data_IF_133813981755
#
_entry.id   IF_133813981755
#
_cell.length_a   1.000
_cell.length_b   1.000
_cell.length_c   1.000
_cell.angle_alpha   90.00
_cell.angle_beta   90.00
_cell.angle_gamma   90.00
#
_symmetry.space_group_name_H-M   'P 1'
#
loop_
_entity.id
_entity.type
_entity.pdbx_description
1 polymer ?
#
# COMPACT_ATOMS: atom_id res chain seq x y z
N UNK A 1 12.38 -9.36 -8.21
CA UNK A 1 10.71 -8.50 -8.17
C UNK A 1 9.89 -9.20 -8.44
N UNK A 2 10.32 -9.45 -10.05
CA UNK A 2 9.07 -10.37 -11.19
C UNK A 2 8.70 -11.05 -10.39
N UNK A 3 9.26 -12.29 -9.96
CA UNK A 3 8.86 -13.14 -9.24
C UNK A 3 7.75 -13.63 -7.83
N UNK A 4 7.95 -12.05 -7.10
CA UNK A 4 7.61 -11.83 -5.93
C UNK A 4 5.87 -11.40 -6.69
N UNK A 5 6.22 -10.00 -7.77
CA UNK A 5 4.84 -9.61 -8.12
C UNK A 5 3.90 -11.21 -8.78
N UNK A 6 4.45 -11.46 -9.34
CA UNK A 6 3.93 -13.13 -9.76
C UNK A 6 3.53 -13.88 -8.77
N UNK A 7 3.28 -13.78 -7.66
CA UNK A 7 3.12 -14.51 -6.71
C UNK A 7 2.02 -13.64 -5.61
N UNK A 8 2.02 -12.17 -5.49
CA UNK A 8 1.00 -11.58 -5.58
C UNK A 8 -0.74 -11.63 -6.51
N UNK A 9 -0.33 -12.05 -7.14
CA UNK A 9 -1.42 -13.17 -8.14
C UNK A 9 -2.80 -11.87 -8.78
N UNK A 10 -1.77 -10.34 -8.69
CA UNK A 10 -3.18 -9.70 -9.39
C UNK A 10 -3.36 -8.71 -8.10
N UNK A 11 -3.06 -9.15 -6.81
CA UNK A 11 -3.30 -8.46 -5.54
C UNK A 11 -2.78 -7.31 -5.76
N UNK A 12 -3.17 -5.89 -5.02
CA UNK A 12 -3.10 -5.00 -4.95
C UNK A 12 -2.06 -4.62 -3.15
N UNK A 13 -0.84 -4.07 -3.26
CA UNK A 13 -0.44 -3.87 -1.70
C UNK A 13 -0.18 -2.63 -1.75
N UNK A 14 -1.53 -2.06 -0.98
CA UNK A 14 -1.42 -0.75 -0.18
C UNK A 14 -1.97 -0.91 1.26
N UNK A 15 -1.15 0.17 1.63
CA UNK A 15 -1.47 0.31 3.10
C UNK A 15 -2.61 0.57 3.62
N UNK A 16 -2.97 0.20 4.18
CA UNK A 16 -4.39 0.74 4.89
C UNK A 16 -4.63 1.45 6.36
N UNK A 17 -4.92 1.64 6.89
CA UNK A 17 -5.19 2.37 8.25
C UNK A 17 -6.81 3.36 8.17
N UNK A 18 -7.20 3.34 9.91
CA UNK A 18 -8.41 4.80 9.97
C UNK A 18 -7.70 6.07 9.40
N UNK A 19 -7.93 6.53 8.88
CA UNK A 19 -8.20 8.17 8.37
C UNK A 19 -7.70 8.82 10.18
N UNK A 20 -6.95 9.95 10.30
CA UNK A 20 -6.94 11.16 10.78
C UNK A 20 -8.03 11.88 10.92
N UNK A 21 -8.94 11.62 12.38
CA UNK A 21 -9.94 12.33 12.10
C UNK A 21 -10.07 13.49 11.61
N UNK A 22 -9.05 14.61 11.90
CA UNK A 22 -8.58 16.19 11.62
C UNK A 22 -8.38 16.36 10.11
N UNK A 23 -8.26 15.24 9.03
CA UNK A 23 -7.97 15.10 7.71
C UNK A 23 -8.96 14.70 7.38
N UNK A 24 -10.38 14.37 7.53
CA UNK A 24 -11.62 14.27 7.08
C UNK A 24 -12.33 14.91 7.23
N UNK A 25 -13.61 15.93 6.12
CA UNK A 25 -13.78 16.62 6.47
C UNK A 25 -15.22 15.89 7.89
N UNK A 26 -15.81 16.40 8.52
CA UNK A 26 -17.25 16.25 9.26
C UNK A 26 -18.12 16.57 8.12
N UNK A 27 -19.41 15.36 8.66
CA UNK A 27 -20.33 15.42 7.85
C UNK A 27 -20.54 15.75 6.44
N UNK A 28 -19.32 15.58 5.94
CA UNK A 28 -19.21 15.22 4.24
C UNK A 28 -20.06 14.09 3.67
N UNK A 29 -21.31 14.10 2.74
CA UNK A 29 -21.47 12.92 2.52
C UNK A 29 -20.64 11.80 1.30
N UNK A 30 -20.16 10.46 2.29
CA UNK A 30 -19.31 10.03 1.28
C UNK A 30 -20.37 8.34 0.55
N UNK A 31 -21.21 8.56 0.14
CA UNK A 31 -22.48 7.91 -0.94
C UNK A 31 -21.53 7.85 -1.89
N UNK A 32 -22.02 6.61 -2.94
CA UNK A 32 -21.25 6.48 -4.41
C UNK A 32 -22.11 7.55 -4.99
N UNK A 33 -23.65 8.02 -4.75
CA UNK A 33 -24.45 8.54 -5.33
C UNK A 33 -23.88 9.93 -5.04
N UNK A 34 -23.94 10.78 -3.58
CA UNK A 34 -22.94 12.38 -3.47
C UNK A 34 -21.52 12.16 -4.18
N UNK A 35 -20.45 11.36 -4.44
CA UNK A 35 -19.46 11.58 -5.06
C UNK A 35 -19.38 11.28 -6.66
N UNK A 36 -20.79 10.83 -7.14
CA UNK A 36 -21.09 10.27 -8.66
C UNK A 36 -20.18 9.67 -9.00
N UNK A 37 -19.56 8.71 -7.96
CA UNK A 37 -18.22 8.02 -7.89
C UNK A 37 -18.06 6.82 -9.24
N UNK A 38 -19.23 6.05 -9.74
CA UNK A 38 -18.72 5.66 -11.17
C UNK A 38 -19.39 6.11 -12.03
N UNK A 39 -18.72 6.22 -13.30
CA UNK A 39 -19.16 6.84 -14.97
C UNK A 39 -20.15 6.35 -15.48
N UNK A 40 -20.92 5.50 -15.02
CA UNK A 40 -22.40 4.83 -15.12
C UNK A 40 -22.87 4.99 -13.62
N UNK A 41 -23.75 5.83 -13.95
CA UNK A 41 -24.72 6.47 -12.91
C UNK A 41 -25.76 5.59 -12.38
N UNK A 42 -25.63 4.26 -12.62
CA UNK A 42 -26.66 3.26 -12.04
C UNK A 42 -26.03 2.51 -10.76
N UNK A 43 -24.34 3.10 -10.84
CA UNK A 43 -23.93 2.67 -9.68
C UNK A 43 -23.67 3.45 -8.73
N UNK A 44 -23.78 4.41 -8.99
CA UNK A 44 -23.91 5.36 -7.98
C UNK A 44 -25.15 5.19 -7.27
N UNK A 45 -24.97 4.71 -5.55
CA UNK A 45 -26.37 3.88 -4.99
C UNK A 45 -25.74 4.83 -3.36
N UNK A 46 -26.21 3.91 -2.44
CA UNK A 46 -26.47 4.89 -1.23
C UNK A 46 -25.67 3.67 -0.30
N UNK A 47 -24.35 3.67 -1.03
CA UNK A 47 -23.17 2.71 -0.77
C UNK A 47 -22.40 3.84 -0.10
N UNK A 48 -21.40 3.38 1.26
CA UNK A 48 -20.48 4.55 1.39
C UNK A 48 -19.09 4.16 0.82
N UNK A 49 -18.66 5.47 0.47
CA UNK A 49 -16.81 5.04 0.41
C UNK A 49 -16.68 5.54 1.92
N UNK A 50 -15.79 4.55 2.22
CA UNK A 50 -15.14 4.70 3.77
C UNK A 50 -13.64 5.41 3.67
N UNK A 51 -13.21 5.97 4.10
CA UNK A 51 -12.24 7.08 3.98
C UNK A 51 -11.25 6.32 4.39
N UNK A 52 -10.19 5.45 3.96
CA UNK A 52 -9.15 5.40 4.42
C UNK A 52 -7.69 5.91 4.17
N UNK A 53 -6.60 5.77 5.03
CA UNK A 53 -5.47 6.48 4.74
C UNK A 53 -4.11 4.95 4.96
N UNK A 54 -3.72 5.69 4.13
CA UNK A 54 -2.41 4.24 3.96
C UNK A 54 -0.53 5.29 3.40
N UNK A 55 -0.40 4.73 2.77
CA UNK A 55 0.90 5.44 2.30
C UNK A 55 0.93 6.06 0.87
N UNK A 56 1.56 6.93 0.36
CA UNK A 56 1.72 7.61 -0.76
C UNK A 56 2.44 6.57 -2.15
N UNK A 57 3.10 5.46 -1.43
CA UNK A 57 3.60 4.51 -2.07
C UNK A 57 2.67 3.12 -2.34
N UNK A 58 2.24 2.69 -3.26
CA UNK A 58 1.46 1.36 -3.57
C UNK A 58 2.15 0.95 -4.61
N UNK A 59 1.42 -0.42 -4.88
CA UNK A 59 2.11 -1.34 -6.15
C UNK A 59 0.39 -1.60 -6.40
N UNK A 60 0.74 -1.59 -7.57
CA UNK A 60 -1.40 -1.34 -8.13
C UNK A 60 -1.35 -2.40 -9.14
N UNK A 61 -1.95 -3.41 -9.33
CA UNK A 61 -2.55 -4.47 -10.60
C UNK A 61 -2.80 -3.66 -11.36
N UNK A 62 -2.36 -4.06 -13.05
CA UNK A 62 -3.35 -3.52 -13.74
C UNK A 62 -4.88 -3.55 -14.20
N UNK A 63 -5.55 -4.31 -13.52
CA UNK A 63 -6.80 -4.29 -13.16
C UNK A 63 -7.74 -3.61 -12.45
N UNK A 64 -6.67 -3.14 -11.38
CA UNK A 64 -7.56 -2.26 -10.22
C UNK A 64 -7.03 -0.68 -11.18
N UNK A 65 -5.51 -0.68 -11.69
CA UNK A 65 -5.45 0.94 -12.48
C UNK A 65 -6.81 0.95 -13.70
N UNK A 66 -7.04 -0.07 -14.33
CA UNK A 66 -8.17 0.53 -15.68
C UNK A 66 -9.21 0.16 -14.89
N UNK A 67 -9.60 -0.58 -13.45
CA UNK A 67 -11.14 0.02 -12.77
C UNK A 67 -11.04 1.27 -12.50
N UNK A 68 -10.00 1.89 -12.00
CA UNK A 68 -10.04 3.28 -11.55
C UNK A 68 -10.12 4.10 -12.52
N UNK A 69 -9.79 4.47 -13.62
CA UNK A 69 -9.45 5.33 -14.57
C UNK A 69 -10.42 4.88 -15.56
N UNK A 70 -11.05 4.03 -15.79
CA UNK A 70 -12.26 3.78 -16.79
C UNK A 70 -13.36 3.96 -16.39
N UNK A 71 -13.63 3.58 -14.69
CA UNK A 71 -14.79 2.78 -14.79
C UNK A 71 -15.53 4.11 -13.28
N UNK A 72 -14.37 4.27 -13.30
CA UNK A 72 -14.78 5.67 -11.61
C UNK A 72 -14.57 6.86 -12.17
N UNK A 73 -15.23 7.74 -11.61
CA UNK A 73 -15.25 9.72 -11.53
C UNK A 73 -15.22 9.63 -10.23
N UNK A 74 -13.72 10.15 -10.62
CA UNK A 74 -13.04 10.78 -9.16
C UNK A 74 -12.91 11.99 -9.23
N UNK A 75 -13.91 12.95 -9.71
CA UNK A 75 -13.33 14.53 -9.97
C UNK A 75 -14.06 14.93 -8.16
N UNK A 76 -14.79 14.29 -8.31
CA UNK A 76 -15.77 15.11 -6.78
C UNK A 76 -15.07 14.87 -5.80
N UNK A 77 -14.79 13.27 -5.64
CA UNK A 77 -13.93 13.01 -4.38
C UNK A 77 -12.47 13.87 -4.61
N UNK A 78 -11.88 13.51 -5.15
CA UNK A 78 -10.40 14.62 -5.75
C UNK A 78 -10.68 15.89 -5.63
N UNK A 79 -11.83 16.58 -5.48
CA UNK A 79 -12.29 17.98 -5.27
C UNK A 79 -12.54 17.64 -3.94
N UNK A 80 -13.13 17.15 -3.25
CA UNK A 80 -12.83 16.89 -1.61
C UNK A 80 -11.54 17.18 -1.06
N UNK A 81 -11.15 15.98 -1.58
CA UNK A 81 -10.04 15.95 -0.84
C UNK A 81 -8.32 17.23 -1.20
N UNK A 82 -9.00 17.66 -2.17
CA UNK A 82 -7.56 18.85 -2.55
C UNK A 82 -8.47 20.33 -1.75
N UNK A 83 -9.67 20.16 -1.00
CA UNK A 83 -9.49 21.64 0.14
C UNK A 83 -8.95 20.67 1.32
N UNK A 84 -8.33 19.76 1.97
CA UNK A 84 -7.67 19.32 2.92
C UNK A 84 -6.24 19.59 3.11
N UNK A 85 -5.74 20.61 4.11
CA UNK A 85 -4.49 21.11 4.05
C UNK A 85 -3.32 20.08 4.08
N UNK A 86 -3.41 18.84 4.27
CA UNK A 86 -2.29 17.71 4.84
C UNK A 86 -2.50 16.28 4.36
N UNK A 87 -1.82 15.65 4.16
CA UNK A 87 -1.55 14.29 3.80
C UNK A 87 -2.89 13.24 2.96
N UNK A 88 -3.62 14.25 1.55
CA UNK A 88 -4.32 13.66 1.19
C UNK A 88 -4.03 12.78 0.03
N UNK A 89 -2.72 12.81 -0.35
CA UNK A 89 -2.13 12.19 -1.14
C UNK A 89 -1.84 10.54 -0.69
N UNK A 90 -1.94 10.35 0.71
CA UNK A 90 -2.08 9.13 1.67
C UNK A 90 -3.90 8.41 1.40
N UNK A 91 -4.75 8.95 0.83
CA UNK A 91 -6.06 8.89 1.06
C UNK A 91 -7.04 7.75 0.00
N UNK A 92 -6.54 8.78 -1.39
CA UNK A 92 -7.27 7.56 -2.36
C UNK A 92 -7.52 6.41 -2.33
N UNK A 93 -5.92 5.73 -2.94
CA UNK A 93 -6.12 4.35 -3.10
C UNK A 93 -6.06 3.12 -1.77
N UNK A 94 -6.06 4.02 -0.89
CA UNK A 94 -6.29 3.34 0.27
C UNK A 94 -7.79 3.01 0.99
N UNK A 95 -8.57 4.19 0.39
CA UNK A 95 -9.89 4.44 0.29
C UNK A 95 -11.03 3.18 -0.42
N UNK A 96 -10.18 3.32 -1.92
CA UNK A 96 -11.08 2.79 -2.68
C UNK A 96 -10.74 1.26 -2.65
N UNK A 97 -9.22 1.07 -2.36
CA UNK A 97 -8.13 -0.69 -2.36
C UNK A 97 -9.62 -1.21 -0.67
N UNK A 98 -9.76 -0.28 0.04
CA UNK A 98 -10.25 -1.34 1.65
C UNK A 98 -11.67 -1.09 1.45
N UNK A 99 -12.40 -0.69 0.51
CA UNK A 99 -13.90 -0.48 0.29
C UNK A 99 -14.66 -1.70 -0.03
N UNK A 100 -15.13 -2.41 0.94
CA UNK A 100 -15.63 -4.01 0.39
C UNK A 100 -16.52 -3.76 -0.36
N UNK A 101 -17.65 -3.10 -0.10
CA UNK A 101 -18.98 -3.01 -0.80
C UNK A 101 -18.32 -2.39 -2.68
N UNK A 102 -17.06 -1.34 -2.93
CA UNK A 102 -16.58 -1.21 -3.98
C UNK A 102 -16.00 -2.22 -4.81
N UNK A 103 -15.71 -3.23 -4.02
CA UNK A 103 -15.43 -4.65 -4.87
C UNK A 103 -14.25 -4.53 -5.97
N UNK A 104 -13.25 -3.59 -5.36
CA UNK A 104 -12.43 -3.11 -6.62
C UNK A 104 -11.46 -4.58 -6.97
N UNK A 105 -10.59 -4.34 -8.24
CA UNK A 105 -9.82 -5.78 -8.66
C UNK A 105 -8.69 -5.42 -7.76
N UNK A 106 -8.30 -6.85 -7.48
CA UNK A 106 -7.14 -6.56 -6.37
C UNK A 106 -7.25 -6.26 -4.19
N UNK A 107 -8.68 -5.58 -4.79
CA UNK A 107 -8.88 -4.50 -3.30
C UNK A 107 -9.00 -5.53 -2.07
N UNK A 108 -8.43 -5.19 -1.25
CA UNK A 108 -8.58 -6.01 0.55
C UNK A 108 -9.48 -5.50 1.72
N UNK A 109 -9.84 -6.11 2.19
CA UNK A 109 -10.56 -5.95 3.09
C UNK A 109 -10.74 -4.73 4.15
N UNK A 110 -11.85 -4.56 4.32
CA UNK A 110 -11.95 -3.39 5.89
C UNK A 110 -12.03 -4.35 7.06
N UNK A 111 -12.22 -5.41 6.75
CA UNK A 111 -12.49 -6.01 8.19
C UNK A 111 -10.84 -6.26 8.89
N UNK A 112 -10.27 -5.62 8.34
CA UNK A 112 -8.71 -6.17 8.33
C UNK A 112 -7.94 -4.92 8.82
N UNK A 113 -8.91 -3.69 9.22
CA UNK A 113 -7.67 -2.31 9.13
C UNK A 113 -7.82 -2.12 10.01
N UNK A 114 -7.90 -2.45 11.40
CA UNK A 114 -7.16 -2.51 12.86
C UNK A 114 -6.18 -3.45 13.02
N UNK A 115 -5.87 -4.58 12.35
CA UNK A 115 -4.45 -5.36 12.80
C UNK A 115 -3.77 -5.54 11.53
N UNK A 116 -4.06 -4.60 10.09
CA UNK A 116 -3.22 -4.91 8.99
C UNK A 116 -3.26 -3.60 8.56
N UNK A 117 -1.81 -3.07 9.02
CA UNK A 117 -1.15 -2.33 8.35
C UNK A 117 0.00 -2.09 7.62
N UNK A 118 0.59 -3.25 7.30
CA UNK A 118 2.00 -3.81 6.11
C UNK A 118 1.80 -3.18 4.75
N UNK A 119 2.77 -3.13 4.60
CA UNK A 119 2.89 -3.62 2.86
C UNK A 119 4.52 -3.74 2.48
N UNK A 120 4.54 -4.39 1.40
CA UNK A 120 5.84 -4.47 0.81
C UNK A 120 6.38 -3.51 0.15
N UNK A 121 5.79 -2.67 -0.92
CA UNK A 121 5.96 -1.97 -1.59
C UNK A 121 7.14 -0.84 -1.38
N UNK A 122 7.13 -0.35 -0.02
CA UNK A 122 8.30 0.35 0.30
C UNK A 122 8.74 0.20 1.79
N UNK A 123 10.22 0.45 2.59
CA UNK A 123 10.45 0.30 3.97
C UNK A 123 10.78 1.62 3.96
N UNK A 124 10.66 2.39 4.99
CA UNK A 124 10.22 3.57 5.54
C UNK A 124 10.55 3.36 7.23
N UNK A 125 11.56 3.76 8.01
CA UNK A 125 11.91 3.94 9.51
C UNK A 125 11.77 5.27 9.58
N UNK A 126 10.42 5.54 10.58
CA UNK A 126 10.39 7.06 10.79
C UNK A 126 10.80 7.38 12.36
N UNK A 127 10.89 7.97 12.68
CA UNK A 127 11.92 8.62 14.53
C UNK A 127 11.22 8.01 14.99
N UNK A 128 9.47 7.94 14.94
CA UNK A 128 8.49 7.32 16.60
C UNK A 128 8.49 6.53 16.07
N UNK A 129 9.26 5.41 15.03
CA UNK A 129 8.74 3.66 15.24
C UNK A 129 9.88 3.34 15.83
N UNK A 130 9.34 1.82 15.87
CA UNK A 130 10.57 0.63 16.87
C UNK A 130 11.98 0.44 16.29
N UNK A 131 11.70 1.23 14.84
CA UNK A 131 13.02 0.34 13.86
C UNK A 131 13.73 1.48 14.18
N UNK A 132 15.03 0.57 14.59
CA UNK A 132 16.69 1.95 14.23
C UNK A 132 16.72 2.49 12.75
N UNK A 133 17.06 3.59 12.97
CA UNK A 133 17.44 4.40 11.90
C UNK A 133 19.22 3.67 12.18
N UNK A 134 20.13 3.41 11.60
CA UNK A 134 21.15 3.35 11.77
C UNK A 134 22.31 4.03 10.87
N UNK A 135 21.56 5.06 10.60
CA UNK A 135 22.69 6.26 9.92
C UNK A 135 22.88 6.94 11.20
N UNK A 136 21.31 7.30 11.99
CA UNK A 136 21.28 8.33 12.98
C UNK A 136 20.59 9.56 12.53
N UNK A 137 20.50 9.88 11.17
CA UNK A 137 20.17 11.14 10.53
C UNK A 137 18.76 10.73 9.89
N UNK A 138 17.83 11.89 10.38
CA UNK A 138 16.36 11.94 9.90
C UNK A 138 16.10 13.50 9.10
N UNK A 139 15.51 13.20 8.02
CA UNK A 139 14.51 14.67 7.77
C UNK A 139 12.89 14.62 7.27
N UNK A 140 12.73 15.51 7.97
CA UNK A 140 11.29 15.49 8.08
C UNK A 140 10.56 13.86 8.84
N UNK A 141 10.92 13.76 10.00
CA UNK A 141 11.25 12.66 10.88
C UNK A 141 10.93 10.86 10.19
N UNK A 142 11.86 10.78 8.72
CA UNK A 142 12.31 9.95 8.18
C UNK A 142 13.58 9.55 8.00
N UNK A 143 14.01 8.43 8.43
CA UNK A 143 15.39 8.06 8.57
C UNK A 143 15.90 8.13 7.09
N UNK A 144 17.22 8.66 6.58
CA UNK A 144 17.86 9.19 5.49
C UNK A 144 18.73 7.48 5.87
N UNK A 145 18.53 7.09 4.95
CA UNK A 145 19.45 5.17 4.94
C UNK A 145 21.01 6.02 4.46
N UNK A 146 22.00 5.58 5.59
CA UNK A 146 23.19 5.25 5.60
C UNK A 146 24.08 3.65 5.12
N UNK A 147 25.75 3.91 5.13
CA UNK A 147 25.91 2.53 5.19
C UNK A 147 25.20 1.69 5.73
N UNK A 148 24.91 2.15 7.47
CA UNK A 148 25.21 1.30 8.43
C UNK A 148 23.25 0.76 8.50
N UNK A 149 22.84 1.23 7.47
CA UNK A 149 21.46 0.44 7.75
C UNK A 149 21.50 -0.39 6.09
N UNK A 150 22.73 -0.52 5.39
CA UNK A 150 22.11 -1.89 4.34
C UNK A 150 22.41 -2.86 4.52
N UNK A 151 22.51 -3.72 6.01
CA UNK A 151 22.34 -5.15 6.35
C UNK A 151 20.68 -5.06 6.74
N UNK A 152 20.36 -3.93 7.27
CA UNK A 152 18.35 -3.82 7.84
C UNK A 152 17.98 -3.75 6.40
N UNK A 153 18.38 -2.94 5.19
CA UNK A 153 17.41 -2.98 4.28
C UNK A 153 17.79 -4.59 3.02
N UNK A 154 18.97 -5.05 3.56
CA UNK A 154 19.29 -6.14 2.56
C UNK A 154 17.99 -7.81 3.32
N UNK A 155 18.21 -7.68 4.57
CA UNK A 155 16.88 -8.24 4.87
C UNK A 155 15.74 -8.11 4.71
N UNK A 156 15.01 -7.26 4.45
CA UNK A 156 13.74 -7.10 3.98
C UNK A 156 13.15 -7.46 3.32
N UNK A 157 11.78 -7.49 3.62
CA UNK A 157 11.24 -7.97 2.16
C UNK A 157 10.69 -6.96 1.85
N UNK A 158 10.54 -5.61 1.87
CA UNK A 158 10.37 -4.71 0.95
C UNK A 158 10.72 -4.23 -0.68
N UNK A 159 10.05 -3.97 -1.52
CA UNK A 159 10.60 -4.17 -3.05
C UNK A 159 11.77 -2.93 -2.78
N UNK A 160 11.27 -1.94 -2.37
CA UNK A 160 11.92 -0.05 -2.25
C UNK A 160 12.05 0.30 -1.28
N UNK A 161 12.99 0.93 -0.78
CA UNK A 161 13.24 1.96 0.23
C UNK A 161 13.14 3.33 0.17
N UNK A 162 12.69 3.96 1.71
CA UNK A 162 12.93 5.55 1.51
C UNK A 162 13.48 5.85 2.08
N UNK A 163 14.14 7.15 2.96
CA UNK A 163 15.33 8.01 2.19
C UNK A 163 16.99 7.35 1.81
N UNK A 164 17.59 7.64 0.60
CA UNK A 164 18.98 8.07 0.40
C UNK A 164 19.06 9.19 -0.53
N UNK A 165 19.99 9.82 0.64
CA UNK A 165 20.56 11.32 0.03
C UNK A 165 21.83 11.28 -0.50
N UNK A 166 22.24 11.71 -1.74
CA UNK A 166 23.87 11.94 -2.62
C UNK A 166 24.47 12.55 -1.84
N UNK A 167 23.80 13.45 -1.45
CA UNK A 167 24.82 14.73 -0.38
C UNK A 167 25.12 14.02 1.55
N UNK A 168 24.43 13.90 1.61
CA UNK A 168 24.27 12.46 2.88
C UNK A 168 25.19 11.33 2.86
N UNK A 169 25.24 10.68 1.89
CA UNK A 169 25.83 9.16 2.25
C UNK A 169 25.80 8.61 0.80
N UNK A 170 26.78 9.21 -0.57
CA UNK A 170 26.83 8.33 -1.54
C UNK A 170 27.42 7.35 -1.45
N UNK A 171 27.97 6.84 -0.51
CA UNK A 171 28.63 5.21 -0.52
C UNK A 171 27.33 4.48 -0.25
N UNK A 172 26.67 4.51 0.45
CA UNK A 172 25.31 3.81 0.61
C UNK A 172 24.63 3.63 -1.04
N UNK A 173 24.42 4.64 -1.75
CA UNK A 173 23.97 4.33 -2.69
C UNK A 173 24.74 3.55 -3.57
N UNK A 174 26.00 3.69 -3.52
CA UNK A 174 27.19 3.31 -4.52
C UNK A 174 26.86 1.69 -4.34
N UNK A 175 27.24 0.98 -3.03
CA UNK A 175 27.22 -0.13 -2.16
C UNK A 175 25.75 -0.84 -2.70
N UNK A 176 24.67 0.05 -2.12
CA UNK A 176 23.23 -0.80 -2.71
C UNK A 176 23.28 -0.90 -4.23
N UNK A 177 23.34 -0.14 -5.07
CA UNK A 177 23.58 -0.40 -6.69
C UNK A 177 24.48 -1.31 -6.86
N UNK A 178 25.91 -1.30 -6.51
CA UNK A 178 26.88 -2.26 -6.68
C UNK A 178 26.45 -3.91 -6.34
N UNK A 179 25.45 -4.63 -5.38
CA UNK A 179 25.15 -5.04 -4.57
C UNK A 179 23.74 -5.94 -5.05
N UNK A 180 22.74 -4.85 -6.12
CA UNK A 180 21.66 -5.26 -7.13
C UNK A 180 22.51 -5.65 -8.41
N UNK A 181 23.18 -5.03 -9.01
CA UNK A 181 24.06 -5.38 -10.36
C UNK A 181 24.75 -6.92 -9.89
N UNK A 182 25.42 -7.01 -8.62
CA UNK A 182 26.19 -8.43 -8.55
C UNK A 182 24.77 -9.76 -8.23
N UNK A 183 23.71 -9.29 -7.56
CA UNK A 183 22.29 -10.22 -7.96
C UNK A 183 22.11 -10.75 -9.00
N UNK A 184 21.72 -9.73 -10.07
CA UNK A 184 21.28 -9.80 -11.08
C UNK A 184 22.10 -10.72 -11.86
N UNK A 185 23.85 -10.26 -12.26
CA UNK A 185 24.50 -11.50 -12.62
C UNK A 185 24.69 -12.71 -11.66
N UNK A 186 24.62 -12.87 -10.77
CA UNK A 186 24.91 -14.21 -9.77
C UNK A 186 22.95 -15.05 -10.85
N UNK A 187 22.33 -14.72 -10.99
CA UNK A 187 21.37 -15.63 -11.89
C UNK A 187 20.64 -15.97 -10.21
N UNK A 188 20.77 -15.73 -9.25
CA UNK A 188 20.37 -16.52 -8.11
C UNK A 188 18.85 -16.07 -8.35
N UNK A 189 17.76 -17.15 -8.07
CA UNK A 189 16.66 -17.30 -8.09
C UNK A 189 15.97 -17.09 -6.37
N UNK A 190 14.58 -16.21 -6.31
CA UNK A 190 14.24 -16.54 -4.63
C UNK A 190 14.16 -17.58 -4.66
N UNK A 191 14.51 -17.80 -2.90
CA UNK A 191 14.08 -19.31 -2.34
C UNK A 191 13.09 -19.06 -2.43
N UNK A 192 12.05 -20.95 -1.79
CA UNK A 192 10.92 -21.11 -2.41
C UNK A 192 9.94 -20.39 -0.76
N UNK A 193 10.91 -20.68 0.27
CA UNK A 193 10.36 -19.92 1.53
C UNK A 193 10.11 -18.83 1.94
N UNK A 194 10.58 -17.58 0.83
CA UNK A 194 10.60 -16.02 1.12
C UNK A 194 9.55 -16.38 -0.18
N UNK A 195 8.98 -16.78 -1.15
CA UNK A 195 8.13 -16.63 -1.81
C UNK A 195 7.22 -17.08 -1.13
N UNK A 196 7.15 -17.74 -0.36
CA UNK A 196 5.75 -18.42 0.26
C UNK A 196 5.75 -16.70 1.43
N UNK A 197 6.47 -16.69 2.37
CA UNK A 197 6.03 -15.28 2.99
C UNK A 197 5.25 -14.05 2.14
N UNK A 198 5.46 -13.87 1.07
CA UNK A 198 5.05 -13.35 0.03
C UNK A 198 3.48 -14.09 -0.44
N UNK A 199 3.76 -14.47 -0.53
CA UNK A 199 1.87 -15.36 -0.84
C UNK A 199 1.10 -15.47 0.15
N UNK A 200 1.52 -15.72 1.27
CA UNK A 200 1.22 -15.43 3.00
C UNK A 200 0.15 -14.32 3.26
N UNK A 201 0.80 -12.93 2.37
CA UNK A 201 0.31 -11.67 3.07
C UNK A 201 -1.18 -12.19 2.54
N UNK A 202 -1.92 -11.10 3.58
CA UNK A 202 -3.28 -11.02 3.99
C UNK A 202 -4.17 -10.62 2.18
N UNK A 203 -3.59 -9.69 1.84
CA UNK A 203 -4.12 -8.84 0.94
C UNK A 203 -4.31 -10.05 -0.82
N UNK A 204 -3.15 -10.75 -0.63
CA UNK A 204 -2.93 -11.68 -1.63
C UNK A 204 -3.91 -13.21 -1.28
N UNK A 205 -3.75 -13.37 -0.28
CA UNK A 205 -5.12 -14.71 0.44
C UNK A 205 -6.53 -14.45 0.60
N UNK A 206 -6.40 -13.15 0.31
CA UNK A 206 -8.12 -12.25 0.22
C UNK A 206 -8.13 -12.13 -1.20
N UNK A 207 -7.14 -11.92 -2.04
CA UNK A 207 -7.24 -12.09 -3.62
C UNK A 207 -7.76 -13.60 -4.17
N UNK A 208 -6.74 -14.55 -3.77
CA UNK A 208 -7.14 -15.55 -4.05
C UNK A 208 -8.09 -16.07 -3.52
N UNK A 209 -9.02 -15.98 -2.82
CA UNK A 209 -9.85 -16.92 -2.31
C UNK A 209 -11.66 -15.53 -2.14
N UNK A 210 -11.29 -14.56 -3.30
CA UNK A 210 -12.31 -13.68 -2.79
C UNK A 210 -13.68 -13.60 -3.28
N UNK A 211 -14.03 -14.30 -3.98
CA UNK A 211 -15.24 -15.04 -4.04
C UNK A 211 -16.27 -15.58 -3.14
N UNK A 212 -14.81 -16.55 -1.95
CA UNK A 212 -15.49 -17.28 -0.98
C UNK A 212 -15.93 -16.12 0.34
N UNK A 213 -15.14 -14.77 0.19
CA UNK A 213 -15.15 -14.00 1.19
C UNK A 213 -16.36 -13.08 1.13
N UNK A 214 -16.63 -13.09 -0.49
CA UNK A 214 -17.95 -12.03 -0.80
C UNK A 214 -19.11 -12.37 0.09
N UNK A 215 -19.18 -13.78 0.42
CA UNK A 215 -20.26 -14.68 1.31
C UNK A 215 -20.13 -14.67 2.66
N UNK A 216 -18.98 -14.63 3.14
CA UNK A 216 -18.87 -14.56 4.22
C UNK A 216 -17.40 -13.96 4.73
N UNK A 217 -17.38 -12.41 4.79
CA UNK A 217 -16.61 -12.20 4.98
C UNK A 217 -15.62 -12.24 6.53
N UNK A 218 -16.74 -11.86 7.69
CA UNK A 218 -16.46 -12.58 8.85
C UNK A 218 -15.29 -13.81 9.20
N UNK A 219 -15.90 -14.77 8.41
CA UNK A 219 -15.17 -15.72 8.50
C UNK A 219 -13.57 -15.72 7.88
N UNK A 220 -12.84 -14.53 7.14
CA UNK A 220 -11.60 -14.26 6.81
C UNK A 220 -11.08 -13.80 8.23
N UNK A 221 -9.50 -14.33 8.36
CA UNK A 221 -9.08 -14.31 9.68
C UNK A 221 -7.97 -13.42 9.17
N UNK A 222 -8.26 -12.23 9.77
CA UNK A 222 -7.12 -11.17 9.59
C UNK A 222 -5.68 -11.11 10.36
N UNK A 223 -5.95 -12.02 11.11
CA UNK A 223 -4.60 -12.23 12.30
C UNK A 223 -3.49 -13.18 11.08
N UNK A 224 -2.73 -12.22 11.19
CA UNK A 224 -1.37 -12.38 10.25
C UNK A 224 -0.37 -13.29 11.02
N UNK A 225 -0.16 -14.29 10.67
CA UNK A 225 1.21 -14.59 9.64
C UNK A 225 2.96 -13.64 10.09
#
# INVERSE_FOLDING_TARGET
MVEILTVLNGSNDINVGHPNADRVPNGAPWTFRALTLFNDDKQNDDRKLRIAKGSTSAALSRAFVKFVVDKLNLTILLDKFDRLSYGVDEMLFSSLHSEDSLDAPGGFTRQCIDVYNNMITRYVVWKKSTKRCGSGYYRHDICVFGIADLPTLNSSGALFANKMLPEYDYTAIGCWAHALHHRIYSGTKIKPEKLNYYASRLPVRFHNERERWRSNLAAFNCSCC
#
